data_IF_668073052799
#
_entry.id   IF_668073052799
#
_cell.length_a   1.000
_cell.length_b   1.000
_cell.length_c   1.000
_cell.angle_alpha   90.00
_cell.angle_beta   90.00
_cell.angle_gamma   90.00
#
_symmetry.space_group_name_H-M   'P 1'
#
loop_
_entity.id
_entity.type
_entity.pdbx_description
1 polymer ?
#
# COMPACT_ATOMS: atom_id res chain seq x y z
N UNK A 1 8.71 15.67 -28.38
CA UNK A 1 7.84 15.42 -27.58
C UNK A 1 7.87 15.41 -26.55
N UNK A 2 7.03 16.36 -25.60
CA UNK A 2 6.99 16.21 -24.27
C UNK A 2 7.08 14.70 -23.79
N UNK A 3 7.99 14.53 -22.65
CA UNK A 3 7.72 13.26 -21.75
C UNK A 3 6.43 12.90 -21.16
N UNK A 4 5.84 11.58 -21.39
CA UNK A 4 4.53 11.54 -21.14
C UNK A 4 4.50 11.95 -19.89
N UNK A 5 3.01 12.12 -19.25
CA UNK A 5 2.95 12.52 -17.91
C UNK A 5 2.79 11.11 -16.75
N UNK A 6 3.06 11.35 -15.60
CA UNK A 6 3.12 10.69 -14.63
C UNK A 6 1.96 10.56 -14.15
N UNK A 7 1.11 9.37 -13.60
CA UNK A 7 -0.25 9.48 -12.60
C UNK A 7 -0.16 8.26 -11.61
N UNK A 8 -0.75 8.55 -10.51
CA UNK A 8 -0.54 7.87 -9.90
C UNK A 8 -2.09 7.72 -8.96
N UNK A 9 -2.34 6.21 -9.07
CA UNK A 9 -3.63 5.57 -8.93
C UNK A 9 -3.88 4.49 -7.35
N UNK A 10 -4.00 5.23 -6.45
CA UNK A 10 -4.95 4.49 -5.59
C UNK A 10 -5.73 3.74 -5.28
N UNK A 11 -5.76 2.15 -4.64
CA UNK A 11 -6.67 1.57 -4.72
C UNK A 11 -6.90 0.56 -3.25
N UNK A 12 -7.88 0.86 -2.52
CA UNK A 12 -8.52 0.70 -1.46
C UNK A 12 -8.68 -0.96 -1.59
N UNK A 13 -8.28 -1.47 -0.15
CA UNK A 13 -8.52 -2.93 0.48
C UNK A 13 -9.89 -3.77 -0.16
N UNK A 14 -10.91 -2.88 -0.37
CA UNK A 14 -12.21 -3.77 -0.69
C UNK A 14 -11.91 -3.40 -2.62
N UNK A 15 -11.19 -2.84 -2.83
CA UNK A 15 -11.08 -2.28 -4.31
C UNK A 15 -9.77 -3.42 -4.98
N UNK A 16 -9.14 -4.06 -4.12
CA UNK A 16 -8.14 -5.31 -4.83
C UNK A 16 -8.81 -6.69 -3.88
N UNK A 17 -9.46 -6.40 -3.74
CA UNK A 17 -10.10 -8.02 -3.10
C UNK A 17 -11.05 -9.46 -3.93
N UNK A 18 -11.12 -8.39 -5.19
CA UNK A 18 -11.67 -9.63 -5.73
C UNK A 18 -11.36 -9.80 -7.62
N UNK A 19 -11.50 -10.92 -8.24
CA UNK A 19 -10.87 -10.84 -9.66
C UNK A 19 -11.74 -9.79 -10.44
N UNK A 20 -12.98 -9.23 -10.48
CA UNK A 20 -13.83 -8.22 -11.12
C UNK A 20 -13.53 -6.85 -10.44
N UNK A 21 -12.15 -6.71 -9.53
CA UNK A 21 -11.89 -5.36 -9.09
C UNK A 21 -10.62 -5.24 -9.48
N UNK A 22 -10.10 -6.35 -10.10
CA UNK A 22 -8.23 -6.31 -10.61
C UNK A 22 -8.58 -6.26 -11.74
N UNK A 23 -9.65 -6.87 -12.75
CA UNK A 23 -10.29 -6.36 -13.80
C UNK A 23 -10.25 -4.82 -14.54
N UNK A 24 -10.84 -4.25 -13.31
CA UNK A 24 -11.02 -3.00 -13.16
C UNK A 24 -9.89 -2.18 -13.09
N UNK A 25 -8.67 -2.44 -12.55
CA UNK A 25 -7.79 -1.62 -12.08
C UNK A 25 -6.73 -1.90 -13.39
N UNK A 26 -7.04 -3.41 -14.29
CA UNK A 26 -6.27 -3.69 -15.17
C UNK A 26 -6.95 -2.50 -16.48
N UNK A 27 -8.12 -2.39 -16.55
CA UNK A 27 -8.57 -1.46 -17.41
C UNK A 27 -8.36 0.23 -17.44
N UNK A 28 -8.71 0.45 -16.32
CA UNK A 28 -8.55 1.47 -15.94
C UNK A 28 -6.59 2.04 -16.17
N UNK A 29 -5.93 1.17 -16.08
CA UNK A 29 -3.96 1.32 -15.81
C UNK A 29 -4.27 1.42 -17.72
N UNK A 30 -4.45 0.36 -18.29
CA UNK A 30 -4.23 0.41 -19.87
C UNK A 30 -4.83 1.54 -20.35
N UNK A 31 -5.79 2.32 -20.12
CA UNK A 31 -6.54 3.26 -20.50
C UNK A 31 -5.69 4.66 -20.06
N UNK A 32 -5.33 4.68 -19.58
CA UNK A 32 -3.71 5.40 -18.82
C UNK A 32 -2.65 5.36 -19.70
N UNK A 33 -2.53 4.31 -20.01
CA UNK A 33 -1.29 4.15 -20.62
C UNK A 33 -1.54 4.32 -22.28
N UNK A 34 -2.40 4.12 -22.69
CA UNK A 34 -3.08 4.56 -24.48
C UNK A 34 -3.27 5.74 -24.33
N UNK A 35 -3.32 6.77 -23.31
CA UNK A 35 -3.61 8.40 -22.99
C UNK A 35 -1.86 8.51 -23.22
N UNK A 36 -1.14 8.31 -23.55
CA UNK A 36 0.14 8.26 -23.23
C UNK A 36 0.55 8.74 -21.91
N UNK A 37 0.24 8.12 -20.71
CA UNK A 37 0.84 8.59 -19.16
C UNK A 37 1.47 7.07 -18.81
N UNK A 38 2.03 7.63 -17.92
CA UNK A 38 2.91 6.53 -16.90
C UNK A 38 2.47 6.40 -15.27
N UNK A 39 1.68 5.17 -15.43
CA UNK A 39 1.05 4.73 -13.99
C UNK A 39 1.94 4.00 -13.06
N UNK A 40 1.84 5.16 -11.73
CA UNK A 40 2.34 4.06 -10.78
C UNK A 40 0.81 3.63 -10.11
N UNK A 41 0.65 2.54 -9.69
CA UNK A 41 -0.70 1.77 -9.02
C UNK A 41 0.29 1.84 -7.40
N UNK A 42 -0.63 2.46 -6.56
CA UNK A 42 -0.36 2.10 -4.80
C UNK A 42 -1.77 1.56 -3.91
N UNK A 43 -1.36 0.57 -3.99
CA UNK A 43 -2.55 -1.21 -3.50
C UNK A 43 -2.22 -1.00 -1.76
N UNK A 44 -3.64 -1.18 -1.03
CA UNK A 44 -3.30 -1.55 0.08
C UNK A 44 -3.45 -3.04 -0.13
N UNK A 45 -3.31 -3.12 1.34
CA UNK A 45 -3.74 -4.80 1.88
C UNK A 45 -5.17 -5.23 1.40
N UNK A 46 -5.07 -6.81 0.95
CA UNK A 46 -6.64 -6.65 0.53
C UNK A 46 -7.42 -6.44 1.95
N UNK A 47 -9.23 -6.46 1.60
CA UNK A 47 -9.93 -6.23 2.51
C UNK A 47 -9.91 -7.38 3.78
N UNK A 48 -9.75 -6.57 4.74
CA UNK A 48 -9.89 -6.86 6.32
C UNK A 48 -8.56 -8.03 6.55
N UNK A 49 -7.71 -7.74 5.94
CA UNK A 49 -6.34 -8.32 5.93
C UNK A 49 -5.41 -7.90 7.45
N UNK A 50 -5.66 -6.28 7.24
CA UNK A 50 -4.71 -5.62 8.72
C UNK A 50 -5.13 -5.42 9.68
N UNK A 51 -6.63 -6.07 9.72
CA UNK A 51 -7.61 -6.41 11.05
C UNK A 51 -6.82 -7.76 11.21
N UNK A 52 -6.96 -8.70 10.32
CA UNK A 52 -6.64 -9.92 11.00
C UNK A 52 -4.92 -10.28 11.34
N UNK A 53 -4.42 -9.53 10.94
CA UNK A 53 -2.96 -9.61 11.33
C UNK A 53 -3.10 -8.99 12.56
N UNK A 54 -3.51 -7.69 12.57
CA UNK A 54 -3.60 -7.43 14.05
C UNK A 54 -4.19 -8.34 14.76
N UNK A 55 -5.40 -9.17 15.12
CA UNK A 55 -5.84 -10.39 15.81
C UNK A 55 -4.78 -11.79 15.93
N UNK A 56 -4.08 -11.73 14.78
CA UNK A 56 -2.93 -12.77 14.73
C UNK A 56 -1.74 -12.02 15.77
N UNK A 57 -1.27 -10.67 15.70
CA UNK A 57 -0.26 -10.46 16.40
C UNK A 57 -0.84 -10.41 17.98
N UNK A 58 -2.11 -10.07 17.93
CA UNK A 58 -2.91 -10.32 19.72
C UNK A 58 -2.89 -11.34 20.47
N UNK A 59 -3.40 -12.07 19.20
CA UNK A 59 -3.45 -14.04 19.88
C UNK A 59 -1.83 -14.55 20.24
N UNK A 60 -1.07 -14.32 19.10
CA UNK A 60 0.42 -15.09 19.38
C UNK A 60 0.99 -14.14 20.43
N UNK A 61 0.89 -12.76 20.95
CA UNK A 61 1.18 -12.27 21.72
C UNK A 61 0.38 -12.73 23.44
N UNK A 62 -1.12 -12.83 23.15
CA UNK A 62 -1.28 -13.58 24.08
C UNK A 62 -1.01 -14.91 24.74
N UNK A 63 -0.46 -15.47 23.78
CA UNK A 63 0.01 -16.77 23.72
C UNK A 63 -1.06 -18.42 23.11
N UNK A 64 -1.73 -17.75 22.77
CA UNK A 64 -2.78 -18.67 22.45
C UNK A 64 -2.34 -19.10 20.71
N UNK A 65 -3.13 -20.58 20.47
CA UNK A 65 -2.85 -20.78 18.93
C UNK A 65 -3.27 -19.80 18.13
N UNK A 66 -2.04 -19.17 16.96
CA UNK A 66 -2.59 -18.40 16.07
C UNK A 66 -2.78 -19.34 14.60
N UNK A 67 -2.92 -20.54 14.66
CA UNK A 67 -2.67 -21.52 13.20
C UNK A 67 -4.23 -20.82 12.87
N UNK A 68 -5.65 -20.89 13.56
CA UNK A 68 -6.25 -20.25 12.63
C UNK A 68 -6.66 -19.35 11.82
N UNK A 69 -6.24 -18.25 12.46
CA UNK A 69 -5.86 -16.90 11.88
C UNK A 69 -5.05 -16.82 10.51
N UNK A 70 -3.79 -18.03 11.11
CA UNK A 70 -2.61 -17.65 9.75
C UNK A 70 -3.76 -18.37 8.89
N UNK A 71 -4.22 -19.79 8.49
CA UNK A 71 -4.82 -20.58 7.91
C UNK A 71 -5.70 -19.49 7.03
N UNK A 72 -6.70 -18.84 7.69
CA UNK A 72 -7.41 -17.83 7.21
C UNK A 72 -7.33 -16.73 6.32
N UNK A 73 -5.30 -15.94 7.28
CA UNK A 73 -4.99 -15.54 5.88
C UNK A 73 -4.47 -16.11 4.05
N UNK A 74 -3.94 -17.02 4.89
CA UNK A 74 -3.12 -17.92 3.68
C UNK A 74 -4.41 -18.24 2.57
N UNK A 75 -5.60 -18.66 3.09
CA UNK A 75 -6.83 -19.21 2.18
C UNK A 75 -7.74 -18.00 1.55
N UNK A 76 -7.38 -16.24 1.82
CA UNK A 76 -7.65 -15.48 1.29
C UNK A 76 -6.89 -14.90 0.40
N UNK A 77 -5.37 -15.33 0.62
CA UNK A 77 -4.44 -14.45 -0.45
C UNK A 77 -4.64 -15.71 -1.69
N UNK A 78 -4.29 -17.20 -1.36
CA UNK A 78 -4.38 -18.37 -2.14
C UNK A 78 -5.38 -18.15 -3.09
N UNK A 79 -6.65 -17.87 -2.47
CA UNK A 79 -7.97 -18.23 -3.33
C UNK A 79 -7.98 -16.54 -4.45
N UNK A 80 -7.73 -15.81 -3.95
CA UNK A 80 -7.39 -14.36 -5.18
C UNK A 80 -6.14 -15.07 -5.77
N UNK A 81 -5.35 -15.52 -5.71
CA UNK A 81 -3.97 -16.02 -6.70
C UNK A 81 -4.89 -16.95 -7.64
N UNK A 82 -5.66 -17.77 -7.08
CA UNK A 82 -5.36 -18.91 -7.93
C UNK A 82 -7.18 -17.96 -9.08
N UNK A 83 -8.02 -17.67 -8.32
CA UNK A 83 -8.85 -16.98 -9.27
C UNK A 83 -8.30 -16.08 -10.36
N UNK A 84 -6.96 -15.65 -10.09
CA UNK A 84 -6.50 -14.66 -10.81
C UNK A 84 -5.64 -15.13 -12.05
N UNK A 85 -5.25 -16.58 -11.72
CA UNK A 85 -4.31 -17.23 -12.65
C UNK A 85 -2.71 -17.09 -12.49
N UNK A 86 -2.57 -16.90 -11.02
CA UNK A 86 -1.56 -16.52 -10.84
C UNK A 86 -0.46 -17.02 -9.85
N UNK A 87 -1.26 -18.29 -9.16
CA UNK A 87 -0.74 -19.01 -8.13
C UNK A 87 0.96 -19.48 -8.67
N UNK A 88 1.76 -19.24 -7.69
CA UNK A 88 3.11 -19.95 -8.14
C UNK A 88 4.14 -19.19 -8.74
N UNK A 89 3.44 -18.31 -9.10
CA UNK A 89 4.60 -17.63 -10.71
C UNK A 89 5.02 -16.39 -9.75
N UNK A 90 6.63 -15.70 -10.60
CA UNK A 90 7.26 -14.61 -10.45
C UNK A 90 6.94 -14.23 -11.02
N UNK A 91 7.38 -12.81 -11.08
CA UNK A 91 7.31 -11.55 -11.94
C UNK A 91 8.95 -11.62 -12.67
N UNK A 92 8.78 -12.16 -13.61
CA UNK A 92 10.62 -12.38 -13.96
C UNK A 92 10.91 -11.31 -15.05
N UNK A 93 11.54 -9.91 -14.44
CA UNK A 93 12.45 -9.59 -15.37
C UNK A 93 13.15 -8.29 -14.30
N UNK A 94 14.41 -8.08 -14.23
CA UNK A 94 15.20 -7.13 -13.68
C UNK A 94 15.37 -6.20 -12.01
N UNK A 95 16.61 -7.81 -11.85
CA UNK A 95 17.64 -7.02 -10.56
C UNK A 95 17.30 -6.46 -9.18
N UNK A 96 17.17 -7.22 -8.33
CA UNK A 96 17.96 -7.75 -7.49
C UNK A 96 17.74 -8.13 -6.30
N UNK A 97 15.98 -8.48 -5.88
CA UNK A 97 15.29 -9.46 -5.00
C UNK A 97 14.07 -10.27 -5.64
N UNK A 98 13.78 -10.39 -6.45
CA UNK A 98 13.11 -10.36 -7.73
C UNK A 98 12.28 -11.87 -7.63
N UNK A 99 12.99 -13.00 -6.44
CA UNK A 99 11.69 -14.27 -6.29
C UNK A 99 10.90 -14.50 -5.20
N UNK A 100 10.34 -13.13 -4.48
CA UNK A 100 9.97 -13.17 -3.16
C UNK A 100 8.54 -13.81 -4.07
N UNK A 101 7.38 -14.25 -3.78
CA UNK A 101 6.39 -14.46 -4.28
C UNK A 101 5.62 -14.03 -2.83
N UNK A 102 3.97 -13.90 -3.33
CA UNK A 102 3.04 -13.42 -1.94
C UNK A 102 3.49 -14.73 -0.46
N UNK A 103 3.86 -16.06 -1.29
CA UNK A 103 4.37 -17.10 -0.19
C UNK A 103 5.38 -17.04 0.62
N UNK A 104 6.45 -15.92 -0.32
CA UNK A 104 7.43 -15.79 0.99
C UNK A 104 7.33 -14.97 2.18
N UNK A 105 6.52 -13.37 1.68
CA UNK A 105 5.81 -12.51 2.67
C UNK A 105 5.23 -13.55 3.63
N UNK A 106 4.21 -14.43 3.28
CA UNK A 106 3.02 -15.33 4.28
C UNK A 106 4.36 -16.31 4.99
N UNK A 107 5.41 -16.58 4.73
CA UNK A 107 6.15 -17.30 5.45
C UNK A 107 6.72 -16.31 6.58
N UNK A 108 7.17 -15.36 5.87
CA UNK A 108 7.76 -14.15 7.18
C UNK A 108 6.59 -13.83 8.22
N UNK A 109 5.50 -13.77 7.85
CA UNK A 109 4.27 -13.21 9.05
C UNK A 109 4.21 -14.83 9.72
N UNK A 110 4.21 -15.63 9.40
CA UNK A 110 4.27 -16.86 9.96
C UNK A 110 5.59 -16.89 11.20
N UNK A 111 6.44 -16.90 10.29
CA UNK A 111 7.88 -16.18 11.78
C UNK A 111 7.57 -15.25 12.49
N UNK A 112 7.13 -14.05 11.99
CA UNK A 112 6.55 -13.22 13.10
C UNK A 112 5.77 -14.24 14.38
N UNK A 113 4.46 -14.54 13.74
CA UNK A 113 3.83 -14.83 14.65
C UNK A 113 4.01 -15.86 15.35
N UNK A 114 5.24 -16.70 15.32
CA UNK A 114 6.26 -17.48 16.12
C UNK A 114 7.11 -17.08 16.81
N UNK A 115 7.89 -16.16 16.67
CA UNK A 115 8.76 -14.84 17.15
C UNK A 115 7.52 -14.69 18.68
N UNK A 116 6.65 -14.12 18.39
CA UNK A 116 5.58 -12.94 19.03
C UNK A 116 4.61 -14.15 20.02
N UNK A 117 4.88 -15.41 19.43
CA UNK A 117 3.97 -16.91 20.41
C UNK A 117 5.23 -16.86 21.49
N UNK A 118 6.71 -16.98 20.91
CA UNK A 118 7.62 -17.77 21.99
C UNK A 118 8.43 -16.29 23.07
N UNK A 119 8.08 -14.83 22.53
CA UNK A 119 8.57 -14.25 23.36
C UNK A 119 7.28 -13.13 24.09
N UNK A 120 5.79 -13.55 23.88
CA UNK A 120 4.98 -12.69 24.67
C UNK A 120 4.61 -11.53 24.39
N UNK A 121 4.95 -10.56 23.26
CA UNK A 121 5.54 -9.79 23.45
C UNK A 121 5.40 -9.01 22.12
N UNK A 122 4.67 -8.21 22.01
CA UNK A 122 4.84 -7.60 20.51
C UNK A 122 5.14 -5.95 20.82
N UNK A 123 6.24 -5.96 20.42
CA UNK A 123 6.94 -4.20 20.12
C UNK A 123 6.46 -3.80 18.91
N UNK A 124 6.54 -2.26 18.99
CA UNK A 124 5.90 -1.54 17.64
C UNK A 124 6.72 -2.14 16.45
N UNK A 125 8.05 -2.45 16.60
CA UNK A 125 8.92 -2.77 15.35
C UNK A 125 8.36 -4.04 14.80
N UNK A 126 8.09 -4.93 15.30
CA UNK A 126 7.36 -6.30 15.02
C UNK A 126 6.59 -6.34 14.62
N UNK A 127 4.95 -5.30 15.45
CA UNK A 127 3.93 -4.41 14.84
C UNK A 127 3.87 -4.34 13.11
N UNK A 128 4.74 -3.48 13.42
CA UNK A 128 4.96 -2.70 12.09
C UNK A 128 5.50 -3.53 10.56
N UNK A 129 6.22 -4.63 10.82
CA UNK A 129 6.80 -6.02 10.05
C UNK A 129 5.53 -6.76 9.74
N UNK A 130 4.99 -7.09 10.56
CA UNK A 130 3.58 -8.43 10.66
C UNK A 130 2.64 -7.00 9.46
N UNK A 131 2.10 -5.91 10.07
CA UNK A 131 0.90 -5.41 9.36
C UNK A 131 1.59 -5.22 7.88
N UNK A 132 2.88 -4.65 7.51
CA UNK A 132 3.23 -4.62 6.42
C UNK A 132 3.18 -5.90 5.60
N UNK A 133 3.45 -7.13 5.97
CA UNK A 133 3.07 -8.21 4.95
C UNK A 133 1.46 -8.22 4.19
N UNK A 134 0.94 -7.65 5.10
CA UNK A 134 -0.79 -7.63 4.44
C UNK A 134 -0.71 -6.59 3.01
N UNK A 135 -0.02 -5.53 3.11
CA UNK A 135 0.31 -5.30 2.36
C UNK A 135 1.51 -5.52 0.78
N UNK A 136 2.43 -5.97 1.31
CA UNK A 136 3.37 -6.85 0.69
C UNK A 136 2.79 -7.93 -0.45
N UNK A 137 2.24 -8.98 0.37
CA UNK A 137 1.47 -9.91 -0.44
C UNK A 137 0.14 -9.47 -1.37
N UNK A 138 -0.44 -8.59 -0.92
CA UNK A 138 -1.68 -7.86 -1.68
C UNK A 138 -0.92 -7.44 -3.37
N UNK A 139 0.20 -6.62 -2.69
CA UNK A 139 0.89 -6.26 -3.92
C UNK A 139 1.39 -7.46 -4.97
N UNK A 140 2.39 -8.07 -4.34
CA UNK A 140 3.23 -9.51 -5.66
C UNK A 140 1.54 -10.04 -6.31
N UNK A 141 0.77 -10.44 -5.68
CA UNK A 141 -0.11 -11.38 -6.31
C UNK A 141 -0.73 -10.47 -7.43
N UNK A 142 -1.05 -8.82 -7.48
CA UNK A 142 -1.49 -7.83 -8.04
C UNK A 142 -0.54 -7.71 -9.34
N UNK A 143 0.73 -7.63 -8.91
CA UNK A 143 2.09 -7.56 -9.87
C UNK A 143 1.99 -8.61 -10.86
N UNK A 144 2.10 -9.28 -10.34
CA UNK A 144 2.04 -10.90 -11.09
C UNK A 144 0.65 -10.73 -12.27
N UNK A 145 -0.52 -10.48 -11.60
CA UNK A 145 -1.44 -10.38 -12.54
C UNK A 145 -1.87 -9.21 -13.60
N UNK A 146 -0.97 -7.91 -13.52
CA UNK A 146 -0.98 -6.93 -14.39
C UNK A 146 -0.13 -7.13 -15.34
N UNK A 147 1.11 -7.80 -14.92
CA UNK A 147 2.28 -8.29 -15.74
C UNK A 147 2.37 -9.33 -17.32
N UNK A 148 1.19 -10.28 -16.56
CA UNK A 148 1.03 -11.34 -17.37
C UNK A 148 -0.25 -11.45 -18.21
N UNK A 149 -1.17 -10.38 -17.78
CA UNK A 149 -2.99 -10.47 -18.58
C UNK A 149 -2.88 -8.76 -19.21
N UNK A 150 -1.68 -7.77 -18.64
CA UNK A 150 -2.41 -6.12 -19.06
C UNK A 150 -0.95 -5.54 -19.57
N UNK A 151 -0.07 -5.42 -19.12
CA UNK A 151 1.02 -4.94 -19.57
C UNK A 151 2.13 -4.63 -18.71
N UNK A 152 3.59 -4.70 -19.14
CA UNK A 152 4.75 -4.81 -18.18
C UNK A 152 4.72 -3.67 -17.27
N UNK A 153 4.61 -4.79 -15.69
CA UNK A 153 4.61 -4.25 -14.82
C UNK A 153 5.62 -4.26 -13.47
N UNK A 154 6.41 -3.59 -13.12
CA UNK A 154 7.19 -3.71 -12.38
C UNK A 154 6.44 -3.65 -10.45
N UNK A 155 6.80 -4.51 -10.00
CA UNK A 155 6.86 -4.31 -8.85
C UNK A 155 7.71 -3.76 -7.95
N UNK A 156 7.34 -2.35 -7.02
CA UNK A 156 8.20 -1.53 -6.62
C UNK A 156 7.66 -2.08 -5.01
N UNK A 157 8.87 -2.15 -3.89
CA UNK A 157 9.12 -2.32 -2.79
C UNK A 157 8.86 -0.51 -2.25
N UNK A 158 7.86 -0.05 -1.39
CA UNK A 158 7.84 1.46 -1.14
C UNK A 158 8.82 1.18 -0.29
N UNK A 159 9.42 0.87 0.61
CA UNK A 159 10.33 1.03 2.01
C UNK A 159 11.78 0.98 0.81
N UNK A 160 11.62 1.26 -0.61
CA UNK A 160 12.87 1.40 -1.05
C UNK A 160 13.07 3.27 -1.42
N UNK A 161 11.60 3.05 -1.44
CA UNK A 161 10.68 4.89 -2.47
C UNK A 161 10.54 5.75 -0.87
N UNK A 162 9.82 5.16 0.29
CA UNK A 162 9.69 6.11 0.63
C UNK A 162 10.58 6.06 2.00
N UNK A 163 10.98 6.89 2.87
CA UNK A 163 11.66 6.80 4.26
C UNK A 163 10.73 7.96 4.87
N UNK A 164 10.85 7.19 6.32
CA UNK A 164 10.41 8.58 7.31
C UNK A 164 11.21 9.39 7.82
N UNK A 165 10.86 10.68 7.87
CA UNK A 165 11.49 11.56 8.56
C UNK A 165 11.92 11.13 9.85
N UNK A 166 13.32 11.81 10.36
CA UNK A 166 13.44 12.04 12.01
C UNK A 166 12.13 12.38 12.56
N UNK A 167 11.75 11.98 14.06
CA UNK A 167 10.83 12.20 14.80
C UNK A 167 11.59 13.36 15.47
N UNK A 168 10.33 14.23 16.41
CA UNK A 168 10.97 15.19 17.18
C UNK A 168 11.77 14.58 18.79
N UNK A 169 13.00 14.95 18.70
CA UNK A 169 13.31 14.16 20.74
C UNK A 169 12.33 14.13 21.33
N UNK A 170 12.44 12.63 21.73
CA UNK A 170 11.48 11.95 22.64
C UNK A 170 10.54 11.53 22.43
N UNK A 171 10.51 11.18 21.20
CA UNK A 171 8.78 10.77 20.13
C UNK A 171 8.64 9.35 20.49
N UNK A 172 7.61 8.81 20.76
CA UNK A 172 7.20 7.50 21.26
C UNK A 172 7.30 6.52 20.74
N UNK A 173 7.85 5.37 20.86
CA UNK A 173 8.68 4.41 20.07
C UNK A 173 7.35 3.66 18.84
N UNK A 174 5.94 3.66 19.41
CA UNK A 174 4.77 3.57 19.28
C UNK A 174 5.12 4.38 18.22
N UNK A 175 4.50 5.87 17.90
CA UNK A 175 4.54 6.86 17.30
C UNK A 175 5.36 6.84 16.11
N UNK A 176 6.35 6.38 16.24
CA UNK A 176 7.67 5.92 14.99
C UNK A 176 7.36 5.01 14.67
N UNK A 177 7.15 4.09 14.81
CA UNK A 177 6.73 2.36 13.87
C UNK A 177 5.37 2.85 13.33
N UNK A 178 4.47 3.37 13.98
CA UNK A 178 3.02 3.05 13.79
C UNK A 178 2.46 4.01 13.29
N UNK A 179 2.99 5.02 12.91
CA UNK A 179 2.20 6.77 12.75
C UNK A 179 3.40 7.76 11.59
N UNK A 180 4.62 6.92 11.05
CA UNK A 180 5.47 7.79 10.92
C UNK A 180 5.00 8.78 9.29
N UNK A 181 6.13 9.92 9.58
CA UNK A 181 5.66 10.84 8.02
C UNK A 181 6.94 10.59 7.66
N UNK A 182 6.60 10.89 6.04
CA UNK A 182 7.67 10.44 5.16
C UNK A 182 8.02 11.54 4.88
N UNK A 183 9.67 11.83 3.86
CA UNK A 183 9.99 12.99 2.96
C UNK A 183 9.12 12.47 1.62
N UNK A 184 8.83 13.83 0.82
CA UNK A 184 8.09 13.87 -0.54
C UNK A 184 8.77 14.19 -1.09
N UNK A 185 9.97 15.01 -0.81
CA UNK A 185 10.65 15.68 -2.04
C UNK A 185 10.43 15.16 -3.10
N UNK A 186 10.97 15.30 -4.33
CA UNK A 186 10.66 15.27 -5.77
C UNK A 186 12.15 14.38 -5.57
N UNK A 187 11.88 13.09 -6.25
CA UNK A 187 12.80 11.90 -6.12
C UNK A 187 13.50 11.22 -7.97
N UNK A 188 14.47 11.94 -8.57
CA UNK A 188 15.04 11.68 -9.98
C UNK A 188 15.03 10.27 -10.04
N UNK A 189 15.58 10.09 -9.04
CA UNK A 189 15.67 8.21 -8.98
C UNK A 189 14.84 7.47 -9.19
N UNK A 190 13.77 7.53 -8.59
CA UNK A 190 12.53 7.21 -9.22
C UNK A 190 12.02 7.44 -10.27
N UNK A 191 12.05 8.82 -10.21
CA UNK A 191 10.88 8.88 -11.78
C UNK A 191 11.87 8.75 -13.05
N UNK A 192 12.99 8.06 -12.94
CA UNK A 192 13.53 7.32 -14.21
C UNK A 192 13.64 5.93 -13.59
N UNK A 193 13.33 5.50 -12.95
CA UNK A 193 12.91 3.65 -12.77
C UNK A 193 11.46 3.77 -13.23
N UNK A 194 10.14 4.23 -13.10
CA UNK A 194 9.41 4.87 -13.72
C UNK A 194 9.25 5.20 -15.22
N UNK A 195 10.23 5.57 -15.33
CA UNK A 195 10.41 6.19 -17.04
C UNK A 195 11.08 4.70 -17.45
N UNK A 196 11.71 3.54 -16.99
CA UNK A 196 12.64 3.17 -17.94
C UNK A 196 11.74 1.37 -17.66
N UNK A 197 10.36 1.47 -17.40
CA UNK A 197 9.63 0.69 -17.03
C UNK A 197 9.06 -0.13 -17.97
N UNK A 198 8.26 1.25 -19.21
CA UNK A 198 7.93 0.72 -20.66
C UNK A 198 6.93 0.91 -20.37
N UNK A 199 6.05 0.16 -19.12
CA UNK A 199 4.50 -0.32 -18.93
C UNK A 199 4.21 0.51 -17.68
N UNK A 200 3.87 -0.40 -16.20
CA UNK A 200 3.37 0.46 -15.19
C UNK A 200 4.46 0.06 -13.70
N UNK A 201 3.90 0.57 -12.66
CA UNK A 201 4.66 0.37 -11.62
C UNK A 201 3.47 0.07 -10.59
N UNK A 202 3.51 -0.89 -10.10
CA UNK A 202 2.84 -1.23 -8.60
C UNK A 202 3.47 -1.44 -7.41
N UNK A 203 3.16 -0.60 -6.07
CA UNK A 203 3.47 -0.82 -4.78
C UNK A 203 2.82 -0.58 -3.51
N UNK A 204 2.76 -0.53 -2.71
CA UNK A 204 2.47 -0.68 -1.31
C UNK A 204 1.87 0.82 -0.86
N UNK A 205 1.04 0.55 -0.44
CA UNK A 205 0.64 2.13 0.46
C UNK A 205 0.91 1.59 2.08
N UNK A 206 0.46 2.11 2.96
CA UNK A 206 1.09 1.86 4.16
C UNK A 206 2.20 2.18 5.09
N UNK A 207 3.19 1.61 3.89
CA UNK A 207 4.56 1.34 4.54
C UNK A 207 5.76 2.54 4.31
N UNK A 208 6.68 2.11 4.90
CA UNK A 208 8.02 2.79 4.55
C UNK A 208 9.23 2.68 5.05
N UNK A 209 10.19 2.74 4.78
CA UNK A 209 11.47 2.24 5.25
C UNK A 209 11.61 3.51 6.66
N UNK A 210 12.25 2.99 7.73
CA UNK A 210 12.90 3.87 9.45
C UNK A 210 13.77 4.84 8.61
N UNK A 211 13.99 6.01 8.65
CA UNK A 211 14.91 6.64 7.72
C UNK A 211 16.07 7.12 9.45
N UNK A 212 15.71 6.58 10.46
CA UNK A 212 16.58 6.73 11.40
C UNK A 212 17.63 5.77 11.69
N UNK A 213 17.94 4.33 10.60
CA UNK A 213 18.58 3.63 10.28
C UNK A 213 19.91 3.71 10.25
N UNK A 214 20.51 3.60 10.80
CA UNK A 214 22.09 3.48 10.87
C UNK A 214 22.76 3.32 9.49
N UNK A 215 23.42 4.05 8.86
CA UNK A 215 24.03 3.42 7.92
C UNK A 215 24.87 2.18 8.39
N UNK A 216 24.82 2.13 9.32
CA UNK A 216 26.50 0.53 9.90
C UNK A 216 25.27 -0.31 9.67
N UNK A 217 23.74 -0.47 10.08
CA UNK A 217 23.27 -1.50 10.41
C UNK A 217 22.94 -2.08 9.21
N UNK A 218 23.73 -2.69 8.91
CA UNK A 218 24.31 -4.40 8.29
C UNK A 218 22.35 -5.22 7.46
N UNK A 219 21.67 -4.99 8.61
CA UNK A 219 20.34 -5.48 8.57
C UNK A 219 19.22 -4.35 7.40
N UNK A 220 19.61 -3.49 7.19
CA UNK A 220 19.29 -2.43 6.60
C UNK A 220 17.73 -1.71 7.50
N UNK A 221 17.01 -0.63 6.89
CA UNK A 221 16.52 -0.14 7.34
C UNK A 221 14.99 -0.88 8.06
N UNK A 222 14.24 -0.64 9.22
CA UNK A 222 13.68 -1.64 9.59
C UNK A 222 12.66 -0.67 8.93
N UNK A 223 11.04 -1.63 9.00
CA UNK A 223 9.89 -1.02 8.41
C UNK A 223 9.32 -0.45 9.71
N UNK A 224 8.54 0.35 9.19
CA UNK A 224 7.60 1.28 9.70
C UNK A 224 6.26 1.41 8.55
N UNK A 225 5.31 2.15 9.35
CA UNK A 225 3.78 2.21 8.76
C UNK A 225 3.46 3.80 8.90
N UNK A 226 3.09 4.68 8.04
CA UNK A 226 2.66 5.75 7.92
C UNK A 226 1.05 5.52 8.70
N UNK A 227 0.27 4.99 9.20
CA UNK A 227 -0.95 5.22 10.07
C UNK A 227 -2.18 5.25 9.19
N UNK A 228 -2.96 5.69 10.29
CA UNK A 228 -4.27 5.68 9.58
C UNK A 228 -4.44 6.47 8.53
N UNK A 229 -5.02 5.90 7.48
CA UNK A 229 -4.84 6.24 5.67
C UNK A 229 -3.57 6.73 5.33
N UNK A 230 -2.63 5.84 5.66
CA UNK A 230 -1.80 5.41 5.07
C UNK A 230 -1.13 5.13 3.51
N UNK A 231 -2.51 4.40 3.16
CA UNK A 231 -2.34 4.06 1.83
C UNK A 231 -2.53 5.74 0.88
N UNK A 232 -3.68 6.23 1.15
CA UNK A 232 -4.18 7.33 0.89
C UNK A 232 -2.38 8.41 0.57
N UNK A 233 -2.40 8.70 2.04
CA UNK A 233 -1.06 8.95 2.27
C UNK A 233 0.08 8.81 1.39
N UNK A 234 0.75 7.39 1.22
CA UNK A 234 1.38 6.97 0.14
C UNK A 234 1.20 7.39 -0.92
N UNK A 235 0.03 7.24 -1.24
CA UNK A 235 -0.09 7.77 -2.78
C UNK A 235 0.44 9.38 -3.23
N UNK A 236 -0.57 10.15 -1.92
CA UNK A 236 -0.13 11.38 -1.86
C UNK A 236 1.60 12.14 -2.08
N UNK A 237 2.46 11.04 -1.09
CA UNK A 237 3.91 11.11 -1.30
C UNK A 237 4.56 10.55 -2.67
N UNK A 238 4.42 9.57 -2.96
CA UNK A 238 4.61 8.66 -4.33
C UNK A 238 4.43 10.45 -5.30
N UNK A 239 2.97 10.79 -5.57
CA UNK A 239 2.67 11.44 -6.50
C UNK A 239 3.63 12.92 -6.48
N UNK A 240 3.65 13.43 -5.18
CA UNK A 240 4.87 14.40 -5.13
C UNK A 240 6.37 14.14 -6.06
N UNK A 241 6.89 12.88 -5.07
CA UNK A 241 7.65 12.35 -5.41
C UNK A 241 8.21 11.96 -7.12
N UNK A 242 7.17 11.31 -7.41
CA UNK A 242 7.34 11.57 -9.25
C UNK A 242 6.88 12.69 -10.00
N UNK A 243 6.34 13.92 -8.75
CA UNK A 243 5.59 14.95 -9.78
C UNK A 243 4.99 14.67 -10.54
N UNK A 244 4.06 13.84 -10.04
CA UNK A 244 2.69 13.57 -11.02
C UNK A 244 1.47 14.18 -11.64
N UNK A 245 1.02 14.20 -12.70
CA UNK A 245 -0.36 15.15 -12.92
C UNK A 245 -1.21 15.29 -12.35
N UNK A 246 -1.54 13.86 -11.88
CA UNK A 246 -2.63 13.89 -10.40
C UNK A 246 -2.36 12.76 -9.68
N UNK A 247 -3.29 12.46 -9.25
CA UNK A 247 -3.33 11.43 -8.11
C UNK A 247 -4.60 11.10 -7.93
N UNK A 248 -5.08 10.08 -8.82
CA UNK A 248 -6.62 9.38 -7.94
C UNK A 248 -6.91 8.37 -7.30
N UNK A 249 -7.68 8.90 -6.33
CA UNK A 249 -7.90 7.51 -5.39
C UNK A 249 -9.59 6.90 -5.83
N UNK A 250 -9.23 5.52 -5.97
CA UNK A 250 -10.42 4.91 -6.31
C UNK A 250 -11.08 4.23 -4.98
N UNK A 251 -12.00 4.46 -4.94
CA UNK A 251 -13.03 3.88 -3.51
C UNK A 251 -14.50 2.90 -4.10
N UNK A 252 -15.05 3.30 -3.29
CA UNK A 252 -16.61 2.17 -3.21
C UNK A 252 -17.28 3.25 -3.19
N UNK A 253 -16.95 4.68 -3.25
CA UNK A 253 -17.91 5.83 -3.25
C UNK A 253 -17.40 6.43 -4.60
N UNK A 254 -18.70 7.28 -5.23
CA UNK A 254 -18.15 8.05 -6.46
C UNK A 254 -17.12 9.18 -6.17
N UNK A 255 -17.48 9.67 -4.57
CA UNK A 255 -16.58 11.07 -4.48
C UNK A 255 -17.08 11.34 -3.19
N UNK A 256 -16.81 12.92 -3.18
CA UNK A 256 -17.47 13.14 -1.66
C UNK A 256 -18.71 13.83 -2.36
N UNK A 257 -19.74 13.70 -1.00
CA UNK A 257 -20.86 14.34 -1.20
C UNK A 257 -21.09 15.52 -0.50
N UNK A 258 -22.09 16.28 -0.34
CA UNK A 258 -22.68 17.26 0.56
C UNK A 258 -22.78 16.64 1.80
N UNK A 259 -23.14 15.51 2.23
CA UNK A 259 -23.35 15.23 3.29
C UNK A 259 -23.54 13.54 3.16
N UNK A 260 -23.46 12.66 3.96
CA UNK A 260 -23.16 11.27 3.82
C UNK A 260 -24.51 10.85 2.54
N UNK A 261 -24.69 10.51 2.24
CA UNK A 261 -25.18 9.75 1.28
C UNK A 261 -26.69 8.91 1.74
N UNK A 262 -25.49 8.01 2.42
CA UNK A 262 -26.70 6.65 3.00
C UNK A 262 -27.49 7.56 4.19
N UNK A 263 -27.03 8.69 4.67
CA UNK A 263 -28.31 9.28 5.73
C UNK A 263 -29.24 9.90 5.43
N UNK A 264 -28.58 10.98 4.27
CA UNK A 264 -29.36 12.07 3.61
C UNK A 264 -29.28 11.72 2.06
N UNK A 265 -30.53 11.54 1.44
CA UNK A 265 -30.91 10.55 0.24
C UNK A 265 -30.62 11.95 -1.09
N UNK A 266 -31.14 12.95 -0.42
CA UNK A 266 -30.94 13.96 -1.17
C UNK A 266 -29.18 14.67 -0.93
N UNK A 267 -28.16 14.34 -0.82
CA UNK A 267 -26.85 14.60 -0.99
C UNK A 267 -26.21 13.88 -1.80
N UNK A 268 -25.71 15.13 -2.91
CA UNK A 268 -25.54 15.96 -4.14
C UNK A 268 -23.90 15.54 -4.15
N UNK A 269 -23.16 15.19 -5.41
CA UNK A 269 -22.16 14.84 -5.59
C UNK A 269 -21.56 16.30 -5.43
N UNK A 270 -20.00 16.78 -5.31
CA UNK A 270 -19.37 17.16 -5.17
C UNK A 270 -18.40 16.99 -6.22
N UNK A 271 -18.54 18.52 -7.17
CA UNK A 271 -17.55 18.01 -8.89
C UNK A 271 -16.13 18.29 -8.21
N UNK A 272 -16.07 19.58 -7.75
CA UNK A 272 -15.30 20.08 -7.29
C UNK A 272 -14.85 20.77 -6.17
N UNK A 273 -13.55 20.90 -5.19
CA UNK A 273 -13.20 21.32 -3.55
C UNK A 273 -11.96 21.62 -3.81
N UNK A 274 -11.36 23.23 -3.25
CA UNK A 274 -10.19 23.26 -2.97
C UNK A 274 -10.07 22.38 -1.81
N UNK A 275 -8.37 22.24 -1.49
CA UNK A 275 -7.74 21.51 -0.17
C UNK A 275 -8.02 21.62 0.53
N UNK A 276 -7.79 22.98 0.67
CA UNK A 276 -8.59 23.43 2.37
C UNK A 276 -9.99 22.61 3.14
N UNK A 277 -10.97 22.73 2.05
CA UNK A 277 -12.13 22.65 1.89
C UNK A 277 -12.28 20.89 2.15
N UNK A 278 -11.74 20.32 1.27
CA UNK A 278 -11.12 18.70 1.61
C UNK A 278 -10.88 18.47 2.72
N UNK A 279 -10.03 18.93 3.05
CA UNK A 279 -8.90 18.95 4.12
C UNK A 279 -10.31 18.83 5.49
N UNK A 280 -10.92 19.76 5.35
CA UNK A 280 -12.20 19.94 6.35
C UNK A 280 -13.23 18.95 7.00
N UNK A 281 -13.31 19.06 5.67
CA UNK A 281 -14.77 17.75 5.39
C UNK A 281 -14.06 16.21 5.70
N UNK A 282 -12.57 15.86 5.53
CA UNK A 282 -12.02 15.07 5.83
C UNK A 282 -11.67 14.72 7.03
N UNK A 283 -11.33 15.48 8.01
CA UNK A 283 -11.36 16.15 9.38
C UNK A 283 -12.62 15.84 10.35
N UNK A 284 -13.77 16.64 9.41
CA UNK A 284 -15.05 16.38 10.41
C UNK A 284 -15.84 15.19 9.78
N UNK A 285 -15.28 13.88 9.55
CA UNK A 285 -16.11 12.83 9.73
C UNK A 285 -16.29 12.20 7.69
N UNK A 286 -15.93 13.15 6.99
CA UNK A 286 -16.30 12.56 5.49
C UNK A 286 -14.72 11.46 5.30
N UNK A 287 -15.10 10.42 5.41
CA UNK A 287 -14.19 8.89 5.28
C UNK A 287 -13.74 8.37 4.34
N UNK A 288 -14.33 9.33 2.82
CA UNK A 288 -13.90 9.54 1.85
C UNK A 288 -12.10 9.63 1.30
N UNK A 289 -11.35 10.21 1.80
CA UNK A 289 -10.08 10.80 2.18
C UNK A 289 -9.80 10.39 2.99
N UNK A 290 -8.57 10.22 3.76
CA UNK A 290 -7.99 10.67 5.03
C UNK A 290 -7.30 12.15 4.72
N UNK A 291 -7.53 13.09 6.16
CA UNK A 291 -7.16 14.74 6.17
C UNK A 291 -5.25 14.10 5.51
N UNK A 292 -4.56 13.28 6.11
CA UNK A 292 -3.26 13.35 5.59
C UNK A 292 -2.59 13.29 4.17
N UNK A 293 -3.80 13.00 3.50
CA UNK A 293 -3.04 12.72 2.04
C UNK A 293 -3.38 14.05 1.17
N UNK A 294 -4.16 15.53 2.08
CA UNK A 294 -4.30 16.65 1.14
C UNK A 294 -3.23 17.68 2.18
N UNK A 295 -2.47 17.34 2.37
CA UNK A 295 -1.27 18.35 2.81
C UNK A 295 -0.23 18.48 2.19
#
# INVERSE_FOLDING_TARGET
MSEPATIVLKFGGTSVASPERWETIARVTRAHRDDGRRPLLVCSALGGVTDRIETLIETAAAGDDPAPVLSALHEQHANLADALGVAGRTSDDHATDESATWETHFDTLQRLAQGLSLTRHAPPALRAQALAQGELMSTRIGAAYLDEHVLPTRWLDARTALRSTPGAPNQPEAARYLSADCDFAPDAALQKRLAETGGAMLTQGFIAADGNASSDDESGPQTVLIGRGGSDTSAAYFAAKLEAERLEIWTDVPGLFTADPRSIPSARLLRQLHYAEAQEMATTGASVLHPRCLR
#
